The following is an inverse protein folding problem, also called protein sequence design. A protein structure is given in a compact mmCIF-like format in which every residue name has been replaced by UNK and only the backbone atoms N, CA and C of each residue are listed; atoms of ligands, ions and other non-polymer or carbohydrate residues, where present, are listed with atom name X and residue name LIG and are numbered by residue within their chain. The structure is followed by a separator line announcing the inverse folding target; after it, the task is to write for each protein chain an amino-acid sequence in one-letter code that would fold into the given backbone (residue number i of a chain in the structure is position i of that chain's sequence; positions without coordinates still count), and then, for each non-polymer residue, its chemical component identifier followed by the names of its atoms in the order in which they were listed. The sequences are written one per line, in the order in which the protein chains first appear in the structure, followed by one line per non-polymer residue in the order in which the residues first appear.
data_IF_086912497377
#
_entry.id   IF_086912497377
#
_cell.length_a   1.000
_cell.length_b   1.000
_cell.length_c   1.000
_cell.angle_alpha   90.00
_cell.angle_beta   90.00
_cell.angle_gamma   90.00
#
_symmetry.space_group_name_H-M   'P 1'
#
loop_
_entity.id
_entity.type
_entity.pdbx_description
1 polymer ?
#
# COMPACT_ATOMS: atom_id res chain seq x y z
N UNK A 1 -4.55 -14.99 -16.98
CA UNK A 1 -3.43 -14.31 -17.32
C UNK A 1 -2.16 -14.77 -16.43
N UNK A 2 -1.73 -15.93 -16.16
CA UNK A 2 -0.39 -15.96 -15.34
C UNK A 2 0.26 -14.46 -14.42
N UNK A 3 -0.10 -13.80 -13.50
CA UNK A 3 0.80 -12.98 -12.61
C UNK A 3 1.90 -12.90 -12.74
N UNK A 4 2.51 -11.75 -13.52
CA UNK A 4 4.13 -11.85 -13.67
C UNK A 4 4.78 -11.64 -14.75
N UNK A 5 3.50 -12.64 -16.10
CA UNK A 5 3.95 -13.06 -17.43
C UNK A 5 3.39 -11.67 -18.51
N UNK A 6 4.90 -11.15 -18.79
CA UNK A 6 4.39 -9.95 -19.57
C UNK A 6 4.19 -9.86 -21.22
N UNK A 7 3.19 -9.68 -21.60
CA UNK A 7 3.11 -10.25 -23.80
C UNK A 7 4.35 -9.35 -23.71
N UNK A 8 5.25 -9.69 -24.78
CA UNK A 8 6.38 -8.79 -25.85
C UNK A 8 5.63 -8.06 -26.53
N UNK A 9 6.55 -6.83 -26.01
CA UNK A 9 5.89 -5.40 -27.24
C UNK A 9 6.52 -6.00 -28.48
N UNK A 10 5.26 -5.63 -29.51
CA UNK A 10 5.79 -5.70 -31.03
C UNK A 10 5.50 -4.48 -31.82
N UNK A 11 6.80 -4.35 -32.66
CA UNK A 11 6.50 -2.70 -33.21
C UNK A 11 7.72 -2.03 -34.12
N UNK A 12 8.13 -1.45 -34.59
CA UNK A 12 8.97 -1.22 -35.66
C UNK A 12 10.07 -0.16 -34.33
N UNK A 13 9.23 0.51 -33.35
CA UNK A 13 10.21 1.51 -32.76
C UNK A 13 9.63 0.80 -31.44
N UNK A 14 10.33 1.08 -30.18
CA UNK A 14 9.88 0.68 -28.73
C UNK A 14 10.52 2.27 -28.13
N UNK A 15 9.71 2.72 -27.39
CA UNK A 15 10.23 3.57 -26.16
C UNK A 15 10.72 2.99 -25.11
N UNK A 16 11.91 3.25 -24.17
CA UNK A 16 12.74 2.92 -22.56
C UNK A 16 13.02 3.81 -21.80
N UNK A 17 11.94 3.65 -20.46
CA UNK A 17 12.34 4.91 -19.82
C UNK A 17 13.05 3.71 -18.67
N UNK A 18 13.83 4.61 -18.00
CA UNK A 18 14.22 3.91 -16.63
C UNK A 18 14.35 5.35 -15.67
N UNK A 19 14.59 4.40 -14.48
CA UNK A 19 14.72 5.65 -13.58
C UNK A 19 14.38 4.82 -11.91
N UNK A 20 14.26 5.35 -10.48
CA UNK A 20 14.14 4.25 -9.43
C UNK A 20 12.48 4.84 -8.63
N UNK A 21 11.67 5.40 -9.51
CA UNK A 21 10.45 5.28 -9.13
C UNK A 21 9.84 5.08 -7.65
N UNK A 22 10.87 6.21 -7.09
CA UNK A 22 10.40 5.80 -5.70
C UNK A 22 10.12 7.77 -4.75
N UNK A 23 8.43 7.58 -5.01
CA UNK A 23 7.59 6.79 -5.68
C UNK A 23 7.17 7.17 -7.11
N UNK A 24 6.52 6.32 -7.95
CA UNK A 24 5.94 6.39 -9.00
C UNK A 24 5.13 7.63 -9.08
N UNK A 25 5.26 9.09 -9.70
CA UNK A 25 4.37 10.11 -10.08
C UNK A 25 4.18 10.58 -11.16
N UNK A 26 3.14 11.75 -11.33
CA UNK A 26 3.00 12.01 -12.63
C UNK A 26 3.87 12.76 -13.29
N UNK A 27 5.04 13.00 -12.93
CA UNK A 27 5.97 13.78 -13.81
C UNK A 27 6.61 12.37 -14.62
N UNK A 28 6.66 11.34 -13.65
CA UNK A 28 7.35 10.13 -14.50
C UNK A 28 6.16 9.54 -15.79
N UNK A 29 4.91 9.55 -15.20
CA UNK A 29 3.75 8.89 -16.26
C UNK A 29 3.98 9.84 -17.40
N UNK A 30 4.14 11.73 -17.29
CA UNK A 30 4.40 12.43 -18.61
C UNK A 30 5.28 11.60 -19.67
N UNK A 31 6.57 11.46 -18.75
CA UNK A 31 7.58 10.33 -19.67
C UNK A 31 7.25 9.22 -20.48
N UNK A 32 6.41 7.98 -19.51
CA UNK A 32 5.98 7.10 -19.65
C UNK A 32 4.80 7.24 -20.95
N UNK A 33 4.02 7.69 -20.55
CA UNK A 33 2.93 8.21 -21.86
C UNK A 33 3.39 8.76 -22.80
N UNK A 34 4.20 9.58 -23.20
CA UNK A 34 4.80 10.41 -24.16
C UNK A 34 6.00 9.20 -25.02
N UNK A 35 6.68 7.85 -24.28
CA UNK A 35 7.43 7.26 -24.97
C UNK A 35 6.55 6.27 -25.58
N UNK A 36 5.40 5.84 -24.77
CA UNK A 36 4.55 5.15 -25.33
C UNK A 36 3.63 5.79 -26.45
N UNK A 37 3.03 6.56 -26.78
CA UNK A 37 2.59 7.43 -27.93
C UNK A 37 3.84 7.86 -29.20
N UNK A 38 4.64 7.93 -29.09
CA UNK A 38 5.63 8.29 -29.79
C UNK A 38 5.90 6.83 -30.59
N UNK A 39 5.87 5.95 -29.91
CA UNK A 39 6.74 4.45 -30.67
C UNK A 39 5.54 3.77 -30.54
N UNK A 40 5.53 3.22 -32.09
CA UNK A 40 4.53 2.42 -32.38
C UNK A 40 4.43 0.58 -31.39
N UNK A 41 5.68 0.32 -31.30
CA UNK A 41 5.72 -0.70 -29.86
C UNK A 41 5.48 -0.82 -28.79
N UNK A 42 5.00 0.72 -28.40
CA UNK A 42 4.92 0.99 -26.89
C UNK A 42 5.65 1.22 -26.05
N UNK A 43 5.95 0.97 -24.75
CA UNK A 43 7.32 1.23 -23.81
C UNK A 43 7.75 0.37 -23.11
N UNK A 44 9.26 0.42 -23.21
CA UNK A 44 9.23 -0.47 -21.89
C UNK A 44 10.00 0.62 -20.46
N UNK A 45 9.20 0.15 -18.95
CA UNK A 45 9.84 0.84 -18.10
C UNK A 45 10.46 -0.03 -17.02
N UNK A 46 11.67 0.26 -16.94
CA UNK A 46 12.97 -0.27 -16.25
C UNK A 46 13.07 0.35 -15.05
N UNK A 47 12.89 -0.46 -13.58
CA UNK A 47 12.92 0.49 -12.13
C UNK A 47 14.42 -0.04 -11.73
N UNK A 48 14.86 0.88 -11.76
CA UNK A 48 16.28 0.44 -10.95
C UNK A 48 16.78 0.76 -9.65
N UNK A 49 17.65 0.41 -9.12
CA UNK A 49 18.15 0.82 -7.84
C UNK A 49 18.28 -0.57 -6.80
N UNK A 50 18.42 -0.60 -5.67
CA UNK A 50 18.60 -1.42 -4.55
C UNK A 50 17.65 -1.12 -3.05
N UNK A 51 17.81 -2.29 -2.37
CA UNK A 51 16.50 -1.88 -1.30
C UNK A 51 17.89 -1.05 0.00
N UNK A 52 17.39 -0.10 0.57
CA UNK A 52 17.67 0.84 0.80
C UNK A 52 18.38 1.98 0.31
N UNK A 53 17.76 2.05 -0.99
CA UNK A 53 17.85 3.04 -1.75
C UNK A 53 17.08 4.32 -1.66
N UNK A 54 16.65 4.93 -2.62
CA UNK A 54 15.90 6.23 -2.27
C UNK A 54 14.34 5.68 -2.03
N UNK A 55 14.25 6.23 -0.84
CA UNK A 55 12.93 5.40 -0.47
C UNK A 55 12.93 5.02 0.52
N UNK A 56 13.91 3.84 0.56
CA UNK A 56 14.06 3.27 2.15
C UNK A 56 13.53 2.09 2.46
N UNK A 57 13.17 1.68 3.60
CA UNK A 57 12.79 0.73 4.19
C UNK A 57 11.03 0.72 3.53
N UNK A 58 10.72 1.94 3.32
CA UNK A 58 9.41 2.15 3.03
C UNK A 58 9.17 1.72 1.67
N UNK A 59 10.34 1.95 0.89
CA UNK A 59 10.43 1.53 -0.74
C UNK A 59 11.43 0.71 -1.31
N UNK A 60 11.29 -0.84 -0.60
CA UNK A 60 12.22 -1.60 -1.87
C UNK A 60 12.42 -1.16 -3.01
N UNK A 61 13.35 -2.38 -3.22
CA UNK A 61 13.26 -2.38 -5.23
C UNK A 61 12.07 -3.32 -5.66
N UNK A 62 11.82 -4.34 -5.29
CA UNK A 62 11.15 -5.31 -5.04
C UNK A 62 9.38 -4.44 -4.97
N UNK A 63 9.09 -3.84 -3.85
CA UNK A 63 7.94 -3.38 -3.89
C UNK A 63 7.29 -1.77 -4.96
N UNK A 64 8.92 -1.67 -5.09
CA UNK A 64 8.49 -0.01 -6.09
C UNK A 64 8.58 -1.19 -7.64
N UNK A 65 8.94 -2.38 -8.19
CA UNK A 65 8.68 -2.92 -9.29
C UNK A 65 7.40 -3.16 -9.02
N UNK A 66 6.86 -3.57 -8.31
CA UNK A 66 5.50 -4.56 -7.95
C UNK A 66 4.48 -3.07 -8.46
N UNK A 67 4.84 -2.41 -7.45
CA UNK A 67 3.48 -1.07 -8.02
C UNK A 67 3.41 -0.42 -9.21
N UNK A 68 4.87 -0.25 -9.52
CA UNK A 68 4.38 0.25 -11.01
C UNK A 68 4.10 -0.78 -11.92
N UNK A 69 4.15 -1.63 -11.75
CA UNK A 69 3.46 -3.05 -12.77
C UNK A 69 1.97 -2.94 -12.45
N UNK A 70 1.89 -2.99 -11.06
CA UNK A 70 0.22 -2.66 -10.82
C UNK A 70 -0.18 -1.61 -11.27
N UNK A 71 0.79 -1.02 -11.62
CA UNK A 71 -0.17 0.47 -12.11
C UNK A 71 -0.22 0.48 -13.87
N UNK A 72 0.39 -0.09 -14.58
CA UNK A 72 0.27 -0.67 -15.79
C UNK A 72 -0.17 -2.24 -16.10
N UNK A 73 -1.47 -2.58 -15.10
CA UNK A 73 -1.59 -4.31 -15.11
C UNK A 73 -2.13 -4.28 -16.40
N UNK A 74 -2.88 -3.43 -17.08
CA UNK A 74 -4.12 -3.66 -18.01
C UNK A 74 -3.51 -2.97 -19.08
N UNK A 75 -2.50 -2.53 -19.07
CA UNK A 75 -1.75 -1.76 -20.87
C UNK A 75 -0.60 -2.74 -21.20
N UNK A 76 -1.61 -3.12 -22.18
CA UNK A 76 -0.63 -4.19 -23.49
C UNK A 76 0.45 -3.40 -23.92
N UNK A 77 0.49 -2.04 -23.67
CA UNK A 77 1.41 -0.96 -24.49
C UNK A 77 2.96 -1.00 -23.66
N UNK A 78 3.00 -1.45 -22.24
CA UNK A 78 3.49 -0.90 -21.65
C UNK A 78 4.14 -2.37 -20.61
N UNK A 79 5.05 -2.57 -20.97
CA UNK A 79 6.34 -3.75 -20.62
C UNK A 79 7.20 -3.57 -18.93
N UNK A 80 6.87 -3.46 -18.05
CA UNK A 80 7.63 -3.54 -17.00
C UNK A 80 8.90 -4.29 -16.50
N UNK A 81 9.88 -3.84 -16.44
CA UNK A 81 11.19 -4.71 -15.87
C UNK A 81 11.56 -3.95 -14.81
N UNK A 82 12.73 -4.55 -13.99
CA UNK A 82 13.37 -3.78 -12.83
C UNK A 82 15.05 -4.52 -13.01
N UNK A 83 15.84 -3.70 -12.19
CA UNK A 83 17.25 -3.90 -12.33
C UNK A 83 17.96 -3.69 -10.86
N UNK A 84 18.33 -4.82 -10.43
CA UNK A 84 18.89 -4.33 -8.78
C UNK A 84 20.71 -4.38 -9.05
N UNK A 85 20.43 -3.04 -8.74
CA UNK A 85 22.57 -2.58 -9.25
C UNK A 85 23.35 -3.49 -8.45
N UNK A 86 22.97 -3.49 -6.91
CA UNK A 86 23.96 -4.28 -6.18
C UNK A 86 23.95 -5.80 -6.78
N UNK A 87 22.91 -6.24 -7.41
CA UNK A 87 23.19 -7.86 -8.21
C UNK A 87 24.03 -7.50 -8.90
N UNK A 88 23.69 -6.53 -10.06
CA UNK A 88 24.74 -6.26 -11.47
C UNK A 88 25.97 -5.66 -10.90
N UNK A 89 26.55 -4.97 -9.69
CA UNK A 89 27.54 -4.72 -9.00
C UNK A 89 28.17 -3.56 -9.77
N UNK A 90 26.79 -2.67 -10.18
CA UNK A 90 26.90 -1.37 -11.17
C UNK A 90 27.43 -0.35 -9.16
N UNK A 91 28.33 0.38 -10.15
CA UNK A 91 28.51 1.50 -9.26
C UNK A 91 27.54 2.97 -9.55
N UNK A 92 27.47 4.10 -8.90
CA UNK A 92 26.63 5.09 -9.25
C UNK A 92 27.26 5.41 -10.75
N UNK A 93 26.10 6.10 -11.30
CA UNK A 93 26.74 6.84 -12.70
C UNK A 93 27.79 8.07 -12.36
N UNK A 94 28.95 7.97 -13.01
CA UNK A 94 29.13 7.40 -14.93
C UNK A 94 29.76 6.01 -14.54
N UNK A 95 30.35 5.88 -13.37
CA UNK A 95 30.84 4.53 -13.36
C UNK A 95 30.89 3.67 -13.91
N UNK A 96 29.35 3.55 -13.57
CA UNK A 96 28.46 2.19 -13.38
C UNK A 96 27.54 1.86 -15.12
N UNK A 97 27.73 3.33 -15.67
CA UNK A 97 26.40 3.23 -16.94
C UNK A 97 26.62 2.06 -18.01
N UNK A 98 28.30 1.15 -17.66
CA UNK A 98 28.29 0.42 -18.99
C UNK A 98 27.62 -1.40 -18.21
N UNK A 99 27.61 -1.35 -16.94
CA UNK A 99 26.84 -2.71 -16.79
C UNK A 99 25.44 -2.31 -16.77
N UNK A 100 24.76 -1.09 -16.72
CA UNK A 100 23.61 -0.37 -16.99
C UNK A 100 22.93 -1.08 -17.90
N UNK A 101 23.71 -0.15 -18.92
CA UNK A 101 23.09 -0.10 -20.43
C UNK A 101 23.46 -2.21 -21.01
N UNK A 102 24.63 -2.71 -20.60
CA UNK A 102 24.45 -3.93 -20.63
C UNK A 102 23.32 -4.74 -19.85
N UNK A 103 22.84 -4.39 -18.99
CA UNK A 103 21.50 -4.98 -18.27
C UNK A 103 20.07 -4.34 -19.02
N UNK A 104 20.22 -3.35 -19.57
CA UNK A 104 19.20 -2.76 -19.89
C UNK A 104 18.82 -3.55 -21.75
N UNK A 105 20.50 -3.58 -22.46
CA UNK A 105 19.46 -3.96 -23.62
C UNK A 105 19.62 -5.41 -23.29
N UNK A 106 19.85 -6.61 -22.61
CA UNK A 106 19.34 -7.75 -22.23
C UNK A 106 17.31 -7.90 -21.90
N UNK A 107 17.29 -6.74 -21.46
CA UNK A 107 16.01 -6.19 -20.91
C UNK A 107 14.93 -6.10 -22.12
N UNK A 108 15.68 -5.66 -23.12
CA UNK A 108 14.75 -4.91 -24.08
C UNK A 108 14.81 -6.44 -25.11
N UNK A 109 15.38 -6.90 -25.09
CA UNK A 109 16.07 -8.32 -26.16
C UNK A 109 14.85 -8.93 -25.44
N UNK A 110 14.21 -9.02 -24.19
CA UNK A 110 13.69 -10.12 -23.19
C UNK A 110 12.07 -9.63 -23.37
N UNK A 111 12.12 -8.32 -23.83
CA UNK A 111 10.96 -7.83 -23.45
C UNK A 111 10.11 -6.72 -24.85
N UNK A 112 10.63 -7.85 -26.04
CA UNK A 112 9.99 -7.46 -27.77
C UNK A 112 10.16 -8.61 -28.66
N UNK A 113 9.53 -8.53 -29.59
CA UNK A 113 9.73 -9.67 -30.11
C UNK A 113 10.25 -8.58 -31.76
N UNK A 114 11.29 -9.92 -32.64
CA UNK A 114 11.78 -9.68 -33.36
C UNK A 114 10.88 -9.36 -34.45
N UNK A 115 10.95 -8.02 -35.45
CA UNK A 115 10.60 -8.15 -36.77
C UNK A 115 11.42 -8.94 -37.46
N UNK A 116 9.91 -9.07 -38.87
CA UNK A 116 10.91 -10.28 -39.72
C UNK A 116 10.55 -9.14 -41.48
N UNK A 117 11.49 -9.48 -42.35
CA UNK A 117 11.25 -9.08 -43.37
C UNK A 117 10.80 -10.19 -44.48
N UNK A 118 9.75 -10.04 -45.01
CA UNK A 118 9.17 -10.78 -46.16
C UNK A 118 10.02 -10.71 -47.31
N UNK A 119 11.10 -11.44 -47.35
CA UNK A 119 11.54 -11.60 -48.74
C UNK A 119 11.15 -12.29 -49.88
N UNK A 120 11.18 -11.68 -51.08
CA UNK A 120 10.52 -12.15 -52.33
C UNK A 120 10.69 -13.64 -52.38
N UNK A 121 11.77 -14.17 -52.18
CA UNK A 121 12.46 -15.82 -51.91
C UNK A 121 12.06 -16.31 -50.50
N UNK A 122 10.72 -17.32 -50.61
CA UNK A 122 9.89 -17.19 -50.14
C UNK A 122 10.74 -18.41 -48.53
N UNK A 123 12.38 -18.80 -48.69
CA UNK A 123 12.90 -19.41 -47.99
C UNK A 123 13.93 -18.68 -46.97
N UNK A 124 14.25 -17.82 -47.18
CA UNK A 124 14.76 -16.45 -46.27
C UNK A 124 13.65 -15.51 -45.23
N UNK A 125 13.68 -16.01 -44.50
CA UNK A 125 12.90 -14.62 -43.29
C UNK A 125 14.13 -13.43 -42.54
N UNK A 126 14.74 -13.03 -42.98
CA UNK A 126 15.42 -11.74 -42.28
C UNK A 126 14.71 -11.44 -40.53
N UNK A 127 14.82 -11.71 -39.40
CA UNK A 127 14.82 -11.09 -38.89
C UNK A 127 15.82 -9.90 -37.88
N UNK A 128 15.05 -8.76 -37.68
CA UNK A 128 15.37 -8.00 -36.86
C UNK A 128 14.94 -7.40 -35.23
N UNK A 129 15.51 -6.58 -34.63
CA UNK A 129 15.25 -6.19 -33.75
C UNK A 129 14.47 -4.83 -33.95
N UNK A 130 13.60 -4.21 -33.18
CA UNK A 130 12.92 -2.94 -33.02
C UNK A 130 13.86 -1.70 -32.69
N UNK A 131 13.64 -1.33 -33.11
CA UNK A 131 14.87 0.62 -32.45
C UNK A 131 14.13 0.50 -31.61
N UNK A 132 15.37 1.44 -30.87
CA UNK A 132 15.20 1.65 -29.08
C UNK A 132 14.72 3.08 -29.60
N UNK A 133 14.11 3.63 -28.45
CA UNK A 133 14.46 5.27 -28.27
C UNK A 133 14.05 5.44 -26.86
N UNK A 134 15.17 6.01 -26.20
CA UNK A 134 15.39 6.63 -24.71
C UNK A 134 14.41 7.94 -24.57
N UNK A 135 13.94 7.51 -23.52
CA UNK A 135 13.56 8.75 -22.56
C UNK A 135 14.22 8.83 -21.96
N UNK A 136 14.49 10.59 -20.91
CA UNK A 136 15.41 10.09 -19.93
C UNK A 136 15.27 11.83 -19.96
N UNK A 137 15.26 12.73 -18.16
CA UNK A 137 15.29 13.63 -18.01
C UNK A 137 16.95 14.24 -17.43
N UNK A 138 17.36 13.38 -17.25
CA UNK A 138 18.72 13.98 -17.29
C UNK A 138 19.85 13.91 -18.53
N UNK A 139 20.67 15.29 -18.76
CA UNK A 139 21.24 15.56 -20.17
C UNK A 139 22.32 14.62 -20.00
N UNK A 140 23.04 14.44 -18.88
CA UNK A 140 24.14 13.85 -19.06
C UNK A 140 23.32 12.01 -19.56
N UNK A 141 22.76 11.42 -19.12
CA UNK A 141 22.46 10.04 -19.48
C UNK A 141 22.16 9.82 -21.49
N UNK A 142 20.90 11.12 -21.74
CA UNK A 142 20.87 11.64 -23.10
C UNK A 142 21.97 11.91 -24.17
N UNK A 143 22.93 12.87 -23.39
CA UNK A 143 24.17 12.92 -24.34
C UNK A 143 25.19 11.82 -24.51
N UNK A 144 25.23 10.88 -23.10
CA UNK A 144 25.85 9.32 -23.54
C UNK A 144 25.03 8.41 -24.61
N UNK A 145 24.04 8.56 -24.20
CA UNK A 145 23.33 7.31 -25.16
C UNK A 145 23.36 8.05 -26.53
N UNK A 146 23.15 9.25 -26.48
CA UNK A 146 23.41 9.71 -28.27
C UNK A 146 24.77 9.50 -29.04
N UNK A 147 26.17 9.62 -28.37
CA UNK A 147 27.14 9.40 -28.42
C UNK A 147 27.26 8.10 -28.75
N UNK A 148 26.23 7.29 -28.50
CA UNK A 148 26.35 5.98 -28.73
C UNK A 148 25.44 5.41 -29.72
N UNK A 149 25.11 6.04 -30.62
CA UNK A 149 24.57 6.28 -31.70
C UNK A 149 22.89 5.59 -31.39
N UNK A 150 22.67 6.04 -30.27
CA UNK A 150 21.25 5.74 -29.98
C UNK A 150 20.22 6.85 -30.04
N UNK A 151 18.90 6.19 -30.45
CA UNK A 151 17.79 7.85 -30.49
C UNK A 151 17.58 8.19 -29.01
N UNK A 152 17.55 9.16 -28.65
CA UNK A 152 17.61 9.70 -27.09
C UNK A 152 16.81 10.88 -27.25
N UNK A 153 15.43 11.14 -26.17
CA UNK A 153 14.63 12.14 -26.09
C UNK A 153 14.94 13.13 -24.71
N UNK A 154 15.98 13.93 -24.72
CA UNK A 154 15.73 14.87 -23.15
C UNK A 154 14.41 15.78 -22.86
N UNK A 155 14.03 15.14 -21.25
CA UNK A 155 12.32 15.49 -21.31
C UNK A 155 12.56 16.47 -20.39
N UNK A 156 12.28 17.94 -20.26
CA UNK A 156 12.29 18.75 -19.19
C UNK A 156 11.07 18.29 -18.32
N UNK A 157 11.64 17.75 -16.84
CA UNK A 157 10.63 16.91 -16.05
C UNK A 157 10.17 18.22 -15.09
N UNK A 158 10.27 19.87 -15.50
CA UNK A 158 10.51 21.29 -14.79
C UNK A 158 9.59 21.94 -15.78
N UNK A 159 9.00 21.73 -16.78
CA UNK A 159 8.30 22.94 -17.21
C UNK A 159 6.91 22.63 -17.66
N UNK A 160 5.92 21.59 -17.20
CA UNK A 160 4.82 21.25 -17.30
C UNK A 160 4.07 21.08 -15.88
N UNK A 161 4.81 19.81 -15.10
CA UNK A 161 4.52 19.17 -14.12
C UNK A 161 6.32 19.48 -12.72
N UNK A 162 6.19 20.60 -12.39
CA UNK A 162 7.20 20.50 -11.28
C UNK A 162 7.71 19.66 -10.09
N UNK A 163 7.14 18.37 -9.98
CA UNK A 163 7.68 17.37 -9.25
C UNK A 163 8.10 16.38 -9.20
N UNK A 164 9.36 16.21 -7.93
CA UNK A 164 10.07 15.27 -8.08
C UNK A 164 9.83 14.30 -6.82
N UNK A 165 10.04 12.78 -6.95
CA UNK A 165 9.99 11.64 -5.88
C UNK A 165 10.54 12.46 -4.50
N UNK A 166 11.80 13.25 -4.51
CA UNK A 166 11.92 13.77 -2.87
C UNK A 166 11.04 14.66 -2.74
N UNK A 167 9.90 15.49 -3.27
CA UNK A 167 9.47 16.47 -2.93
C UNK A 167 8.10 15.73 -2.43
N UNK A 168 7.69 14.81 -3.07
CA UNK A 168 6.79 13.96 -2.66
C UNK A 168 6.76 13.11 -1.32
N UNK A 169 8.31 12.62 -1.21
CA UNK A 169 8.56 12.03 0.33
C UNK A 169 8.65 13.09 1.48
N UNK A 170 8.69 14.56 1.60
CA UNK A 170 9.10 15.08 2.82
C UNK A 170 7.89 15.79 2.64
N UNK A 171 6.96 15.61 1.62
CA UNK A 171 5.32 16.33 1.71
C UNK A 171 3.99 15.44 0.91
N UNK A 172 4.10 14.13 1.39
CA UNK A 172 3.27 12.95 0.87
C UNK A 172 1.65 13.82 0.26
N UNK A 173 1.12 14.40 1.83
CA UNK A 173 0.08 15.02 1.79
C UNK A 173 -0.30 16.04 0.98
N UNK A 174 0.59 17.01 0.68
CA UNK A 174 0.34 18.19 -0.32
C UNK A 174 0.41 17.76 -1.31
N UNK A 175 1.32 16.96 -2.37
CA UNK A 175 1.57 16.11 -3.14
C UNK A 175 0.53 15.15 -3.59
N UNK A 176 -0.23 14.90 -3.10
CA UNK A 176 -1.36 13.39 -3.02
C UNK A 176 -1.78 13.21 -4.04
N UNK A 177 -2.27 14.61 -5.09
CA UNK A 177 -2.73 13.81 -6.53
C UNK A 177 -1.56 14.23 -7.80
N UNK A 178 -0.28 14.02 -7.37
CA UNK A 178 0.94 13.73 -8.10
C UNK A 178 1.28 12.28 -7.82
N UNK A 179 0.82 11.57 -6.89
CA UNK A 179 1.37 10.35 -6.74
C UNK A 179 0.12 9.34 -7.28
N UNK A 180 0.96 8.15 -8.19
CA UNK A 180 0.00 7.20 -8.51
C UNK A 180 -0.53 6.31 -7.84
N UNK A 181 -1.86 5.59 -7.42
CA UNK A 181 -3.05 5.20 -6.92
C UNK A 181 -1.93 4.09 -5.71
N UNK A 182 -0.86 2.96 -6.50
CA UNK A 182 -0.43 2.03 -5.91
C UNK A 182 0.48 2.57 -5.13
N UNK A 183 1.04 3.76 -5.05
CA UNK A 183 2.06 4.22 -4.17
C UNK A 183 1.35 5.04 -3.11
N UNK A 184 0.53 5.47 -3.08
CA UNK A 184 -0.82 6.09 -2.47
C UNK A 184 -0.55 5.78 -0.82
N UNK A 185 -1.17 4.04 -1.10
CA UNK A 185 -1.05 3.45 0.30
C UNK A 185 0.39 3.18 1.34
N UNK A 186 1.53 3.93 0.69
CA UNK A 186 2.66 4.28 1.87
C UNK A 186 2.84 5.65 2.26
N UNK A 187 1.65 5.97 2.10
CA UNK A 187 1.68 7.59 2.43
C UNK A 187 0.44 8.08 3.26
N UNK A 188 -0.35 6.94 3.32
CA UNK A 188 -1.71 7.01 3.68
C UNK A 188 -1.26 7.11 5.61
N UNK A 189 -2.12 7.77 5.79
CA UNK A 189 -2.09 8.32 7.19
C UNK A 189 -3.07 7.44 7.89
N UNK A 190 -2.85 6.42 8.37
CA UNK A 190 -3.84 5.15 9.05
C UNK A 190 -4.10 5.88 10.40
N UNK A 191 -5.49 5.85 10.90
CA UNK A 191 -5.72 5.91 12.10
C UNK A 191 -6.65 5.44 12.94
N UNK A 192 -6.47 4.28 13.71
CA UNK A 192 -7.43 2.89 14.51
C UNK A 192 -7.57 3.99 15.97
N UNK A 193 -9.28 3.89 15.95
CA UNK A 193 -9.99 4.11 16.72
C UNK A 193 -10.49 3.27 17.70
N UNK A 194 -9.76 2.65 18.83
CA UNK A 194 -9.79 1.30 18.98
C UNK A 194 -10.82 1.35 20.92
N UNK A 195 -10.46 0.14 22.03
CA UNK A 195 -11.45 0.13 22.69
C UNK A 195 -12.22 -0.68 22.69
N UNK A 196 -13.19 -0.89 24.31
CA UNK A 196 -13.68 -1.89 24.67
C UNK A 196 -15.10 -1.96 24.19
N UNK A 197 -16.03 -2.45 23.76
CA UNK A 197 -17.68 -2.12 23.70
C UNK A 197 -18.34 -0.97 24.38
N UNK A 198 -19.51 -0.24 23.53
CA UNK A 198 -20.04 0.54 23.94
C UNK A 198 -19.61 1.93 24.23
N UNK A 199 -18.30 2.52 23.57
CA UNK A 199 -17.54 3.46 24.14
C UNK A 199 -17.31 4.73 22.98
N UNK A 200 -18.55 4.48 21.86
CA UNK A 200 -18.66 5.36 20.94
C UNK A 200 -17.79 5.35 19.58
N UNK A 201 -16.46 4.14 19.70
CA UNK A 201 -16.02 3.92 18.81
C UNK A 201 -16.44 4.27 17.00
N UNK A 202 -17.51 4.04 16.85
CA UNK A 202 -18.03 3.14 15.61
C UNK A 202 -19.05 4.61 15.26
N UNK A 203 -18.85 5.38 16.18
CA UNK A 203 -20.11 6.80 15.83
C UNK A 203 -18.64 7.65 15.84
N UNK A 204 -17.52 7.66 16.28
CA UNK A 204 -16.63 8.49 16.39
C UNK A 204 -15.80 8.66 15.11
N UNK A 205 -15.06 6.92 14.88
CA UNK A 205 -14.85 6.82 13.65
C UNK A 205 -15.63 7.06 11.90
N UNK A 206 -17.14 6.75 11.99
CA UNK A 206 -18.08 7.47 10.94
C UNK A 206 -18.27 8.98 10.91
N UNK A 207 -18.12 9.59 12.12
CA UNK A 207 -18.18 11.08 12.36
C UNK A 207 -16.77 11.97 11.61
N UNK A 208 -16.08 11.37 12.04
CA UNK A 208 -14.16 11.67 11.59
C UNK A 208 -14.59 11.48 10.22
N UNK A 209 -14.78 10.34 9.61
CA UNK A 209 -14.68 9.87 8.17
C UNK A 209 -15.55 10.73 7.52
N UNK A 210 -16.53 11.39 8.06
CA UNK A 210 -17.44 12.22 7.60
C UNK A 210 -16.93 13.51 7.12
N UNK A 211 -16.48 13.64 8.52
CA UNK A 211 -15.97 15.18 8.58
C UNK A 211 -14.79 16.03 7.67
N UNK A 212 -13.95 14.68 7.67
CA UNK A 212 -13.07 14.59 6.63
C UNK A 212 -12.90 14.41 5.19
N UNK A 213 -14.02 13.82 4.63
CA UNK A 213 -14.05 13.31 3.53
C UNK A 213 -12.86 12.06 3.33
N UNK A 214 -13.20 11.20 4.59
CA UNK A 214 -12.03 10.56 4.50
C UNK A 214 -12.79 9.03 4.47
N UNK A 215 -12.02 7.94 3.87
CA UNK A 215 -12.40 6.98 3.92
C UNK A 215 -12.48 6.09 5.43
N UNK A 216 -13.26 5.28 5.76
CA UNK A 216 -12.97 4.76 7.35
C UNK A 216 -14.12 3.08 7.61
N UNK A 217 -13.06 2.29 7.70
CA UNK A 217 -14.11 1.16 7.97
C UNK A 217 -14.94 1.16 9.13
N UNK A 218 -15.73 0.06 9.05
CA UNK A 218 -16.44 -0.71 10.55
C UNK A 218 -15.68 -1.88 10.80
N UNK A 219 -16.68 -2.12 12.41
CA UNK A 219 -16.04 -3.10 12.98
C UNK A 219 -16.31 -4.47 11.63
N UNK A 220 -15.95 -5.17 11.19
CA UNK A 220 -16.30 -6.21 10.50
C UNK A 220 -16.85 -7.40 11.05
N UNK A 221 -16.31 -7.69 12.57
CA UNK A 221 -16.91 -8.84 13.22
C UNK A 221 -18.62 -8.88 13.17
N UNK A 222 -18.77 -7.59 13.56
CA UNK A 222 -20.15 -7.06 13.64
C UNK A 222 -21.06 -7.49 12.38
N UNK A 223 -20.70 -7.14 11.06
CA UNK A 223 -21.45 -7.50 9.90
C UNK A 223 -21.66 -9.01 9.94
N UNK A 224 -19.91 -9.92 10.22
CA UNK A 224 -20.10 -11.24 10.07
C UNK A 224 -21.15 -12.18 10.83
N UNK A 225 -21.23 -11.36 12.23
CA UNK A 225 -22.04 -11.93 13.02
C UNK A 225 -23.45 -11.90 12.68
N UNK A 226 -23.80 -10.55 12.10
CA UNK A 226 -25.16 -10.17 11.84
C UNK A 226 -25.43 -10.87 10.79
N UNK A 227 -24.93 -11.48 9.41
CA UNK A 227 -25.28 -12.03 8.54
C UNK A 227 -24.75 -13.80 8.18
N UNK A 228 -24.19 -14.32 9.65
CA UNK A 228 -24.26 -15.30 10.19
C UNK A 228 -25.19 -15.88 11.50
N UNK A 229 -25.98 -15.33 11.77
CA UNK A 229 -26.95 -15.26 12.70
C UNK A 229 -25.93 -15.94 14.25
N UNK A 230 -24.65 -15.65 14.53
CA UNK A 230 -24.30 -15.88 15.32
C UNK A 230 -24.17 -15.20 16.58
N UNK A 231 -24.09 -15.33 17.88
CA UNK A 231 -23.70 -14.63 19.20
C UNK A 231 -22.09 -14.40 19.33
N UNK A 232 -21.57 -14.55 20.77
CA UNK A 232 -20.73 -13.53 21.09
C UNK A 232 -19.88 -15.23 21.60
N UNK A 233 -20.88 -16.55 22.70
CA UNK A 233 -20.42 -17.36 22.96
C UNK A 233 -20.12 -18.72 21.85
N UNK A 234 -20.69 -18.11 20.78
CA UNK A 234 -20.69 -19.45 19.75
C UNK A 234 -19.49 -19.55 18.88
N UNK A 235 -18.99 -18.42 18.87
CA UNK A 235 -17.33 -18.31 18.60
C UNK A 235 -16.47 -18.84 18.36
N UNK A 236 -15.94 -19.85 17.41
CA UNK A 236 -15.17 -20.72 17.37
C UNK A 236 -14.03 -19.82 16.95
N UNK A 237 -12.82 -20.90 16.76
CA UNK A 237 -11.18 -20.36 16.51
C UNK A 237 -11.46 -20.16 14.85
N UNK A 238 -12.76 -20.48 14.27
CA UNK A 238 -12.81 -20.04 12.89
C UNK A 238 -13.19 -19.20 12.83
N UNK A 239 -14.28 -18.63 13.60
CA UNK A 239 -15.32 -17.12 13.03
C UNK A 239 -13.68 -16.23 13.58
N UNK A 240 -12.79 -16.07 14.76
CA UNK A 240 -12.01 -15.13 14.97
C UNK A 240 -11.26 -15.41 13.90
N UNK A 241 -10.99 -16.29 13.46
CA UNK A 241 -10.15 -16.26 11.74
C UNK A 241 -10.12 -15.83 10.90
N UNK A 242 -11.59 -15.51 10.72
CA UNK A 242 -12.72 -15.47 9.30
C UNK A 242 -12.82 -13.47 9.96
N UNK A 243 -12.50 -12.65 11.33
CA UNK A 243 -12.81 -11.76 11.38
C UNK A 243 -11.08 -10.94 11.55
N UNK A 244 -10.02 -11.47 11.88
CA UNK A 244 -8.93 -11.12 11.23
C UNK A 244 -8.82 -10.75 10.11
N UNK A 245 -8.90 -11.37 8.85
CA UNK A 245 -8.58 -12.01 7.73
C UNK A 245 -9.73 -10.42 7.18
N UNK A 246 -11.13 -10.54 7.68
CA UNK A 246 -12.02 -9.50 7.20
C UNK A 246 -11.74 -8.13 7.16
N UNK A 247 -11.29 -8.05 8.39
CA UNK A 247 -11.15 -6.64 8.84
C UNK A 247 -9.68 -6.20 8.17
N UNK A 248 -8.97 -7.16 7.98
CA UNK A 248 -7.45 -6.43 7.41
C UNK A 248 -7.76 -6.21 5.48
N UNK A 249 -8.22 -7.00 5.29
CA UNK A 249 -8.56 -6.77 4.17
C UNK A 249 -9.64 -5.54 3.65
N UNK A 250 -10.69 -5.36 4.60
CA UNK A 250 -11.55 -4.22 4.47
C UNK A 250 -10.60 -3.16 4.72
N UNK A 251 -9.75 -2.64 5.25
CA UNK A 251 -8.68 -1.91 5.97
C UNK A 251 -7.63 -1.38 4.70
N UNK A 252 -7.27 -2.57 4.26
CA UNK A 252 -6.35 -2.52 3.36
C UNK A 252 -6.88 -1.85 1.76
N UNK A 253 -8.41 -2.47 1.35
CA UNK A 253 -9.02 -1.99 0.38
C UNK A 253 -9.17 -0.50 0.80
N UNK A 254 -9.77 0.24 1.63
CA UNK A 254 -10.29 1.08 1.70
C UNK A 254 -8.72 1.91 1.80
N UNK A 255 -7.97 1.41 2.50
CA UNK A 255 -6.31 2.35 2.73
C UNK A 255 -6.01 2.63 0.70
N UNK A 256 -6.40 1.72 0.05
CA UNK A 256 -6.02 1.80 -1.64
C UNK A 256 -7.11 2.60 -1.83
N UNK A 257 -8.31 2.91 -1.60
CA UNK A 257 -9.51 3.68 -1.94
C UNK A 257 -8.96 4.54 -3.25
N UNK A 258 -9.66 5.20 -4.24
CA UNK A 258 -9.40 6.61 -4.63
C UNK A 258 -10.22 7.58 -3.81
N UNK A 259 -11.03 6.94 -2.57
CA UNK A 259 -11.41 8.05 -2.33
C UNK A 259 -10.58 8.63 -0.74
N UNK A 260 -9.71 8.23 -0.51
CA UNK A 260 -8.36 8.10 0.32
C UNK A 260 -7.33 9.72 -0.30
N UNK A 261 -7.68 10.48 0.45
CA UNK A 261 -6.67 11.75 0.19
C UNK A 261 -6.02 11.75 1.01
N UNK A 262 -5.27 10.86 2.13
CA UNK A 262 -4.05 11.05 2.57
C UNK A 262 -4.73 10.54 4.01
N UNK A 263 -5.63 10.11 4.42
CA UNK A 263 -6.61 9.83 5.76
C UNK A 263 -6.87 8.51 5.70
N UNK A 264 -7.10 7.83 6.69
CA UNK A 264 -7.84 6.66 7.01
C UNK A 264 -8.46 6.49 8.48
N UNK A 265 -9.65 5.92 8.79
CA UNK A 265 -9.59 6.05 9.90
C UNK A 265 -10.53 4.31 10.18
N UNK A 266 -9.68 3.63 11.24
CA UNK A 266 -10.64 2.29 11.18
C UNK A 266 -11.01 2.21 12.53
N UNK A 267 -12.55 1.56 12.59
CA UNK A 267 -12.99 0.85 13.65
C UNK A 267 -12.51 -0.06 13.88
N UNK A 268 -11.43 -0.24 14.90
CA UNK A 268 -11.10 -2.12 14.64
C UNK A 268 -10.03 -2.51 14.03
N UNK A 269 -9.17 -3.40 14.50
CA UNK A 269 -8.02 -4.65 13.81
C UNK A 269 -7.96 -5.25 14.13
N UNK A 270 -6.48 -6.46 14.16
CA UNK A 270 -6.17 -7.45 14.41
C UNK A 270 -6.38 -7.76 16.31
N UNK A 271 -5.62 -6.75 16.99
CA UNK A 271 -5.12 -6.44 18.65
C UNK A 271 -6.65 -6.48 19.09
N UNK A 272 -7.58 -5.91 18.74
CA UNK A 272 -9.00 -5.87 19.05
C UNK A 272 -9.66 -7.28 18.97
N UNK A 273 -9.40 -7.68 17.81
CA UNK A 273 -10.27 -8.95 18.34
C UNK A 273 -9.57 -10.18 18.70
N UNK A 274 -8.40 -9.88 19.11
CA UNK A 274 -7.13 -10.66 19.49
C UNK A 274 -7.85 -10.44 21.27
N UNK A 275 -8.20 -9.36 21.48
CA UNK A 275 -8.32 -9.07 23.29
C UNK A 275 -9.70 -10.00 23.33
N UNK A 276 -11.27 -9.85 22.51
CA UNK A 276 -11.83 -10.58 22.64
C UNK A 276 -11.62 -11.79 22.64
N UNK A 277 -10.60 -12.48 21.73
CA UNK A 277 -10.34 -13.74 21.38
C UNK A 277 -9.89 -14.46 23.05
N UNK A 278 -8.44 -13.72 23.35
CA UNK A 278 -8.04 -13.47 24.90
C UNK A 278 -9.13 -14.31 25.71
N UNK A 279 -10.06 -12.96 25.95
CA UNK A 279 -11.03 -13.08 26.86
C UNK A 279 -12.00 -14.09 27.14
N UNK A 280 -12.71 -14.25 25.56
CA UNK A 280 -14.10 -15.72 25.85
C UNK A 280 -13.13 -16.98 25.99
N UNK A 281 -12.10 -16.89 25.56
CA UNK A 281 -11.07 -18.55 25.63
C UNK A 281 -10.82 -18.92 27.00
N UNK A 282 -10.95 -18.05 28.31
CA UNK A 282 -10.31 -18.52 29.26
C UNK A 282 -11.88 -18.24 29.94
N UNK A 283 -13.30 -18.16 29.30
CA UNK A 283 -14.41 -18.85 29.67
C UNK A 283 -14.73 -20.23 29.04
N UNK A 284 -15.06 -21.42 30.15
CA UNK A 284 -16.21 -22.81 29.60
C UNK A 284 -17.01 -22.85 28.93
N UNK A 285 -17.70 -21.78 29.14
CA UNK A 285 -19.33 -22.05 28.75
C UNK A 285 -19.08 -21.07 26.99
N UNK A 286 -18.40 -20.81 26.75
CA UNK A 286 -18.02 -20.35 25.40
C UNK A 286 -17.47 -21.44 24.42
N UNK A 287 -17.86 -21.65 22.90
CA UNK A 287 -17.00 -22.37 22.29
C UNK A 287 -15.53 -21.95 21.64
N UNK A 288 -15.08 -21.21 21.89
CA UNK A 288 -13.79 -20.94 21.72
C UNK A 288 -12.59 -21.77 22.62
N UNK A 289 -11.53 -22.20 22.18
CA UNK A 289 -11.01 -23.07 23.24
C UNK A 289 -9.61 -22.18 23.55
N UNK A 290 -8.78 -22.19 24.38
CA UNK A 290 -7.41 -22.02 24.90
C UNK A 290 -6.75 -22.21 23.30
N UNK A 291 -6.29 -23.60 22.75
CA UNK A 291 -5.74 -24.11 21.83
C UNK A 291 -6.28 -23.68 20.54
N UNK A 292 -7.49 -22.98 20.21
CA UNK A 292 -7.96 -22.50 19.18
C UNK A 292 -7.34 -20.42 19.68
N UNK A 293 -7.72 -20.52 20.56
CA UNK A 293 -7.24 -18.80 21.06
C UNK A 293 -5.56 -18.84 20.39
N UNK A 294 -4.73 -19.57 20.87
CA UNK A 294 -3.26 -20.18 20.38
C UNK A 294 -2.67 -19.47 18.71
N UNK A 295 -4.00 -20.36 18.21
CA UNK A 295 -4.00 -20.27 16.72
C UNK A 295 -4.73 -18.94 16.37
N UNK A 296 -5.61 -18.42 16.42
CA UNK A 296 -5.95 -17.12 16.89
C UNK A 296 -4.80 -15.61 16.73
N UNK A 297 -4.35 -16.15 18.24
CA UNK A 297 -3.38 -15.05 18.60
C UNK A 297 -2.02 -14.86 17.50
N UNK A 298 -1.28 -16.10 17.39
CA UNK A 298 -0.43 -16.16 16.21
C UNK A 298 -0.81 -15.50 14.96
N UNK A 299 -2.01 -16.07 14.50
CA UNK A 299 -2.77 -15.27 13.29
C UNK A 299 -2.73 -13.47 13.27
N UNK A 300 -3.14 -13.12 14.58
CA UNK A 300 -3.31 -11.64 14.85
C UNK A 300 -2.13 -10.75 15.30
N UNK A 301 -1.46 -11.48 15.47
CA UNK A 301 0.14 -11.35 15.25
C UNK A 301 1.05 -10.87 14.55
N UNK A 302 0.66 -11.89 13.54
CA UNK A 302 1.25 -12.13 12.07
C UNK A 302 0.54 -10.65 11.07
N UNK A 303 -1.01 -10.36 11.55
CA UNK A 303 -1.71 -9.73 10.70
C UNK A 303 -0.94 -8.54 11.55
N UNK A 304 -0.90 -8.04 12.58
CA UNK A 304 -0.66 -6.86 13.42
C UNK A 304 0.62 -6.72 13.15
N UNK A 305 1.65 -7.45 12.71
CA UNK A 305 3.42 -7.02 12.33
C UNK A 305 2.38 -6.48 10.54
N UNK A 306 1.66 -6.69 10.09
CA UNK A 306 1.81 -6.09 8.50
C UNK A 306 0.95 -4.98 8.36
N UNK A 307 0.42 -4.44 9.38
CA UNK A 307 -0.71 -3.43 9.77
C UNK A 307 0.48 -2.03 10.23
N UNK A 308 0.19 -1.05 9.23
CA UNK A 308 0.36 0.43 10.32
C UNK A 308 0.14 1.27 10.21
N UNK A 309 -0.22 1.10 11.32
CA UNK A 309 -0.93 2.45 12.37
C UNK A 309 0.21 3.79 12.54
N UNK A 310 -0.40 4.70 12.19
CA UNK A 310 0.60 6.41 12.58
C UNK A 310 -0.27 6.75 13.90
N UNK A 311 -1.17 6.86 14.03
CA UNK A 311 -1.94 6.57 15.48
C UNK A 311 -2.68 5.74 15.77
N UNK A 312 -2.93 5.67 17.19
CA UNK A 312 -3.74 4.89 17.88
C UNK A 312 -4.63 5.81 18.86
N UNK A 313 -6.03 5.78 19.10
CA UNK A 313 -6.67 6.57 19.61
C UNK A 313 -7.40 5.50 20.56
N UNK A 314 -7.21 5.28 22.00
CA UNK A 314 -7.80 4.41 22.69
C UNK A 314 -8.80 5.01 23.56
N UNK A 315 -10.20 4.81 23.50
CA UNK A 315 -11.12 4.99 24.36
C UNK A 315 -10.89 4.36 25.95
N UNK A 316 -10.77 5.05 26.93
CA UNK A 316 -10.95 3.95 28.13
C UNK A 316 -12.46 4.02 28.31
N UNK A 317 -13.07 2.78 28.93
CA UNK A 317 -13.81 2.55 29.41
C UNK A 317 -14.79 3.39 30.78
N UNK A 318 -15.78 4.01 29.75
CA UNK A 318 -16.54 5.30 30.48
C UNK A 318 -17.82 4.68 30.34
N UNK A 319 -19.22 5.95 31.30
CA UNK A 319 -20.37 6.33 30.89
C UNK A 319 -20.98 4.56 31.26
N UNK A 320 -22.44 4.35 30.63
CA UNK A 320 -23.17 3.33 30.64
C UNK A 320 -23.19 2.95 29.42
N UNK A 321 -23.26 1.40 30.07
CA UNK A 321 -23.41 0.62 28.79
C UNK A 321 -24.94 0.60 27.64
N UNK A 322 -24.55 0.79 26.77
CA UNK A 322 -25.63 1.12 25.84
C UNK A 322 -25.81 0.18 25.18
N UNK A 323 -27.38 -0.64 25.26
CA UNK A 323 -27.45 -2.02 24.67
C UNK A 323 -27.52 -2.01 23.07
N UNK A 324 -26.83 -2.37 22.00
CA UNK A 324 -27.18 -2.18 20.47
C UNK A 324 -28.12 -4.00 20.05
N UNK A 325 -28.31 -4.46 20.86
CA UNK A 325 -29.07 -5.66 20.67
C UNK A 325 -28.19 -6.61 20.05
N UNK A 326 -27.15 -6.35 19.60
CA UNK A 326 -25.87 -7.20 18.79
C UNK A 326 -24.95 -8.27 19.30
N UNK A 327 -25.27 -7.60 20.85
CA UNK A 327 -24.32 -8.34 21.29
C UNK A 327 -24.54 -9.21 22.51
N UNK A 328 -24.01 -10.18 23.10
CA UNK A 328 -24.85 -10.82 24.65
C UNK A 328 -23.86 -9.90 25.92
N UNK A 329 -25.20 -9.82 26.58
CA UNK A 329 -25.47 -8.29 27.76
C UNK A 329 -24.41 -9.33 29.06
N UNK A 330 -24.50 -10.73 29.08
CA UNK A 330 -23.89 -10.99 30.80
C UNK A 330 -22.48 -10.84 30.75
N UNK A 331 -21.88 -10.02 29.60
CA UNK A 331 -20.57 -9.65 30.01
C UNK A 331 -20.24 -8.22 29.77
N UNK A 332 -21.19 -7.50 30.12
CA UNK A 332 -21.38 -6.10 29.72
C UNK A 332 -21.03 -5.33 30.81
N UNK A 333 -20.73 -5.52 32.10
CA UNK A 333 -20.66 -4.90 33.33
C UNK A 333 -19.21 -3.98 33.10
N UNK A 334 -19.03 -2.89 34.16
CA UNK A 334 -17.88 -1.75 33.90
C UNK A 334 -16.88 -2.82 34.34
N UNK A 335 -16.97 -4.23 35.15
CA UNK A 335 -15.42 -4.91 35.57
C UNK A 335 -14.93 -5.31 34.21
N UNK A 336 -15.96 -6.20 33.28
CA UNK A 336 -15.48 -6.90 32.17
C UNK A 336 -14.84 -5.82 31.39
N UNK A 337 -15.50 -5.12 31.05
CA UNK A 337 -15.14 -3.95 30.14
C UNK A 337 -13.38 -3.30 30.76
N UNK A 338 -13.53 -3.45 32.30
CA UNK A 338 -11.77 -2.82 32.29
C UNK A 338 -11.25 -4.37 31.99
N UNK A 339 -11.46 -5.58 32.04
CA UNK A 339 -10.34 -6.70 32.19
C UNK A 339 -10.20 -6.50 30.55
N UNK A 340 -11.42 -6.36 29.48
CA UNK A 340 -11.06 -5.86 28.08
C UNK A 340 -9.70 -4.94 27.69
N UNK A 341 -10.34 -3.70 28.38
CA UNK A 341 -9.40 -2.54 28.44
C UNK A 341 -7.92 -3.28 28.87
N UNK A 342 -7.46 -3.80 29.85
CA UNK A 342 -6.47 -4.56 30.26
C UNK A 342 -5.65 -5.24 29.51
N UNK A 343 -6.61 -6.38 29.01
CA UNK A 343 -5.92 -7.22 27.94
C UNK A 343 -5.55 -6.59 26.41
N UNK A 344 -6.28 -5.18 26.07
CA UNK A 344 -6.05 -4.49 24.97
C UNK A 344 -4.41 -3.66 24.60
N UNK A 345 -4.88 -2.77 26.37
CA UNK A 345 -3.48 -2.25 26.91
C UNK A 345 -2.01 -3.14 26.50
N UNK A 346 -2.52 -4.61 27.21
CA UNK A 346 -0.90 -5.35 27.15
C UNK A 346 -0.89 -5.44 25.97
N UNK A 347 -1.85 -5.90 24.69
CA UNK A 347 -1.64 -6.52 23.73
C UNK A 347 -0.92 -5.05 22.82
N UNK A 348 -1.48 -3.94 23.10
CA UNK A 348 -0.77 -2.84 22.38
C UNK A 348 0.72 -2.35 22.58
N UNK A 349 0.75 -2.71 24.02
CA UNK A 349 2.56 -2.87 24.38
C UNK A 349 3.28 -3.69 23.96
N UNK A 350 2.84 -5.34 23.85
CA UNK A 350 3.39 -6.05 23.13
C UNK A 350 3.68 -5.98 21.75
N UNK A 351 2.94 -5.60 21.30
CA UNK A 351 3.27 -5.31 19.61
C UNK A 351 3.81 -4.27 19.08
N UNK A 352 4.89 -3.43 19.94
CA UNK A 352 5.42 -2.59 19.64
C UNK A 352 4.33 -1.03 19.15
N UNK A 353 3.40 -1.12 19.34
CA UNK A 353 3.14 0.20 19.36
C UNK A 353 1.96 0.78 20.12
N UNK A 354 2.81 1.12 21.53
CA UNK A 354 2.39 1.88 22.22
C UNK A 354 2.66 3.52 22.43
N UNK A 355 3.90 3.65 21.89
CA UNK A 355 4.09 4.56 21.46
C UNK A 355 3.57 5.93 20.49
N UNK A 356 2.34 5.11 19.98
CA UNK A 356 1.63 5.50 19.08
C UNK A 356 -0.16 5.85 19.61
N UNK A 357 0.07 4.96 20.58
CA UNK A 357 -1.12 5.58 21.47
C UNK A 357 -1.82 6.96 22.08
N UNK A 358 -2.61 7.31 22.28
CA UNK A 358 -3.43 8.23 22.88
C UNK A 358 -5.04 7.58 23.44
N UNK A 359 -4.78 8.42 24.96
CA UNK A 359 -5.94 7.61 25.40
C UNK A 359 -6.75 8.90 25.60
N UNK A 360 -8.10 8.31 25.44
CA UNK A 360 -9.11 9.20 25.33
C UNK A 360 -9.95 8.85 26.39
N UNK A 361 -9.82 10.57 27.40
CA UNK A 361 -10.55 10.26 28.86
C UNK A 361 -11.83 11.06 28.83
N UNK A 362 -12.04 11.88 27.69
CA UNK A 362 -13.37 13.22 27.49
C UNK A 362 -14.19 11.96 27.47
N UNK A 363 -15.17 13.30 27.26
CA UNK A 363 -16.70 13.00 26.49
C UNK A 363 -16.38 13.17 24.85
N UNK A 364 -17.50 12.92 24.32
CA UNK A 364 -17.49 13.02 23.24
C UNK A 364 -17.03 13.41 22.01
N UNK A 365 -17.50 14.72 22.68
CA UNK A 365 -16.96 15.76 22.04
C UNK A 365 -15.62 16.53 22.15
N UNK A 366 -15.39 16.19 23.32
CA UNK A 366 -14.09 16.60 23.52
C UNK A 366 -12.54 15.46 22.90
N UNK A 367 -13.35 13.90 23.15
CA UNK A 367 -12.15 13.10 21.81
C UNK A 367 -12.82 13.21 20.81
N UNK A 368 -13.52 13.75 19.73
CA UNK A 368 -13.87 14.13 18.92
C UNK A 368 -12.25 15.30 17.97
N UNK A 369 -12.80 16.76 18.92
CA UNK A 369 -12.37 17.41 19.10
C UNK A 369 -10.63 16.83 19.18
N UNK A 370 -10.30 16.01 20.08
CA UNK A 370 -8.90 15.78 20.18
C UNK A 370 -8.12 15.34 18.48
N UNK A 371 -9.02 13.87 18.24
CA UNK A 371 -8.40 13.87 17.31
C UNK A 371 -8.48 14.89 15.77
N UNK A 372 -9.76 15.70 15.88
CA UNK A 372 -9.64 16.53 15.03
C UNK A 372 -8.27 17.63 14.92
N UNK A 373 -7.74 18.26 16.11
CA UNK A 373 -6.73 18.96 16.17
C UNK A 373 -5.29 18.03 15.45
N UNK A 374 -5.62 16.86 16.19
CA UNK A 374 -4.27 15.91 15.69
C UNK A 374 -4.13 15.65 13.98
N UNK A 375 -5.67 15.08 13.30
CA UNK A 375 -5.69 15.39 11.99
C UNK A 375 -5.51 16.55 10.85
N UNK A 376 -5.88 17.62 11.47
CA UNK A 376 -5.43 18.89 10.96
C UNK A 376 -3.83 19.41 11.18
N UNK A 377 -3.26 19.50 12.39
CA UNK A 377 -1.92 19.26 12.10
C UNK A 377 -1.02 18.42 11.24
N UNK A 378 -1.13 17.09 11.13
CA UNK A 378 -1.07 16.00 10.37
C UNK A 378 -1.04 16.73 8.80
N UNK A 379 -2.51 16.95 8.05
CA UNK A 379 -3.08 17.74 7.01
C UNK A 379 -2.10 19.04 6.85
N UNK A 380 -1.71 19.82 7.89
CA UNK A 380 -0.71 20.95 7.62
C UNK A 380 0.42 20.84 7.31
N UNK A 381 1.42 19.89 7.88
CA UNK A 381 2.78 19.67 7.44
C UNK A 381 3.13 19.32 5.77
#
# INVERSE_FOLDING_TARGET
MLYGYQKPLSGEKVGVVFGSFAPLHQGHLDCIMRAKKENDGGCIVIVCGFDGDKGGEMMPLKRRYRYVREFFADDDLVAVYAINDGEIGAKPYPDGWEQWLDEFYKIFEKAVEKNYIDSSDSTLKQYYWPKRHWYAGDVNYVSDLIERGEEATLLDRMADNPICATMIRQNPIKNWDKITFPFRRLFSHNILICGTASEGKSTLTTDLGKYFNAPYSYEYAREYMKDSCVVDWELDGADYMAFLEGQYNLNRKLISSPSNHGIFFADSDSMVTRMYAEYYAKDPTCALTEEEFKQVANMADAITAKCRWDKIFLIAPHGVFVDDHERYMAHSGMKERMELYEILVKNLKESGNWDKVVILNGDYYENFMAIVHYVREVMAR
#
